data_IF_150134674199
#
_entry.id   IF_150134674199
#
_cell.length_a   1.000
_cell.length_b   1.000
_cell.length_c   1.000
_cell.angle_alpha   90.00
_cell.angle_beta   90.00
_cell.angle_gamma   90.00
#
_symmetry.space_group_name_H-M   'P 1'
#
loop_
_entity.id
_entity.type
_entity.pdbx_description
1 polymer ?
#
# COMPACT_ATOMS: atom_id res chain seq x y z
N UNK A 1 2.24 22.39 5.11
CA UNK A 1 2.34 20.89 4.20
C UNK A 1 1.85 20.34 4.48
N UNK A 2 1.13 19.59 3.41
CA UNK A 2 -0.17 18.49 3.54
C UNK A 2 0.78 17.33 3.87
N UNK A 3 0.53 16.65 4.67
CA UNK A 3 1.41 15.39 4.86
C UNK A 3 0.69 14.39 3.98
N UNK A 4 0.99 13.84 3.25
CA UNK A 4 0.20 12.09 2.41
C UNK A 4 0.60 11.67 3.84
N UNK A 5 -0.94 10.79 4.16
CA UNK A 5 -0.54 9.61 4.74
C UNK A 5 -0.15 8.38 4.29
N UNK A 6 0.81 7.50 4.75
CA UNK A 6 1.71 6.64 4.07
C UNK A 6 0.97 5.19 5.02
N UNK A 7 0.97 4.31 4.13
CA UNK A 7 0.55 3.33 4.36
C UNK A 7 1.77 1.93 4.51
N UNK A 8 2.22 0.77 5.27
CA UNK A 8 2.37 -0.48 4.99
C UNK A 8 2.07 -1.52 4.66
N UNK A 9 2.40 -2.07 3.32
CA UNK A 9 1.23 -3.33 3.39
C UNK A 9 2.47 -4.47 3.44
N UNK A 10 2.07 -5.28 4.28
CA UNK A 10 2.47 -6.26 4.48
C UNK A 10 1.66 -7.53 4.04
N UNK A 11 1.90 -8.03 3.38
CA UNK A 11 1.22 -9.22 2.76
C UNK A 11 1.28 -10.18 2.04
N UNK A 12 1.15 -11.60 2.42
CA UNK A 12 1.96 -12.58 1.88
C UNK A 12 1.89 -13.12 0.34
N UNK A 13 0.89 -12.91 -0.12
CA UNK A 13 -0.13 -13.15 -1.86
C UNK A 13 0.23 -11.95 -2.60
N UNK A 14 1.23 -11.75 -3.43
CA UNK A 14 1.20 -10.92 -4.68
C UNK A 14 0.27 -10.28 -4.76
N UNK A 15 -0.74 -11.01 -5.25
CA UNK A 15 -2.39 -10.72 -6.15
C UNK A 15 -2.73 -9.91 -5.20
N UNK A 16 -3.00 -10.37 -3.95
CA UNK A 16 -3.66 -9.43 -2.64
C UNK A 16 -2.92 -8.01 -2.55
N UNK A 17 -1.75 -8.49 -2.11
CA UNK A 17 -0.63 -7.10 -2.25
C UNK A 17 -1.00 -5.64 -2.89
N UNK A 18 -1.31 -6.41 -4.23
CA UNK A 18 -1.72 -5.47 -5.75
C UNK A 18 -2.81 -4.98 -5.33
N UNK A 19 -3.52 -5.81 -4.75
CA UNK A 19 -5.55 -5.52 -5.09
C UNK A 19 -5.66 -4.23 -3.71
N UNK A 20 -4.80 -4.28 -2.79
CA UNK A 20 -4.89 -3.51 -1.53
C UNK A 20 -3.90 -1.72 -2.08
N UNK A 21 -3.09 -2.34 -2.68
CA UNK A 21 -1.92 -1.15 -2.94
C UNK A 21 -3.33 -0.22 -4.32
N UNK A 22 -3.70 -0.95 -4.90
CA UNK A 22 -4.66 0.08 -5.99
C UNK A 22 -5.52 0.52 -5.10
N UNK A 23 -6.89 0.15 -4.66
CA UNK A 23 -7.40 0.93 -3.57
C UNK A 23 -6.99 1.47 -2.86
N UNK A 24 -5.83 1.51 -2.04
CA UNK A 24 -5.49 2.71 -1.39
C UNK A 24 -4.97 3.66 -2.16
N UNK A 25 -3.88 3.62 -3.19
CA UNK A 25 -3.73 4.59 -3.99
C UNK A 25 -4.77 5.47 -4.84
N UNK A 26 -6.02 5.15 -5.51
CA UNK A 26 -7.21 5.09 -5.56
C UNK A 26 -7.35 5.99 -4.38
N UNK A 27 -7.62 5.56 -3.59
CA UNK A 27 -7.84 6.65 -2.11
C UNK A 27 -7.18 7.52 -1.74
N UNK A 28 -5.75 7.95 -2.40
CA UNK A 28 -4.69 9.27 -2.18
C UNK A 28 -4.05 9.05 -1.33
N UNK A 29 -3.60 7.69 -0.57
CA UNK A 29 -2.57 7.19 0.00
C UNK A 29 -1.56 6.84 -0.80
N UNK A 30 0.00 7.60 0.15
CA UNK A 30 1.14 7.38 -0.37
C UNK A 30 1.31 5.44 0.07
N UNK A 31 1.73 4.85 -0.28
CA UNK A 31 1.55 3.47 -0.28
C UNK A 31 2.92 2.59 -0.49
N UNK A 32 3.78 2.11 0.62
CA UNK A 32 5.02 1.34 1.17
C UNK A 32 4.53 -0.31 0.61
N UNK A 33 5.35 -0.85 0.27
CA UNK A 33 4.85 -2.45 0.51
C UNK A 33 6.27 -2.92 0.74
N UNK A 34 5.85 -4.14 1.62
CA UNK A 34 6.64 -5.43 2.35
C UNK A 34 6.98 -6.60 1.69
N UNK A 35 7.76 -6.54 1.04
CA UNK A 35 7.67 -7.86 -0.02
C UNK A 35 8.26 -9.13 0.37
N UNK A 36 9.01 -8.96 1.38
CA UNK A 36 9.77 -9.54 2.64
C UNK A 36 9.66 -8.46 3.93
N UNK A 37 9.95 -9.94 4.59
CA UNK A 37 10.45 -9.55 6.25
C UNK A 37 11.81 -10.51 6.51
#
# INVERSE_FOLDING_TARGET
MNRHKKVLIVEDEQSFRQVIKFKLQESGYEIIMAEDG
#
